data_IF_089875898130
#
_entry.id   IF_089875898130
#
_cell.length_a   1.000
_cell.length_b   1.000
_cell.length_c   1.000
_cell.angle_alpha   90.00
_cell.angle_beta   90.00
_cell.angle_gamma   90.00
#
_symmetry.space_group_name_H-M   'P 1'
#
loop_
_entity.id
_entity.type
_entity.pdbx_description
1 polymer ?
#
# COMPACT_ATOMS: atom_id res chain seq x y z
N UNK A 1 25.83 -7.54 -7.17
CA UNK A 1 24.96 -8.98 -8.25
C UNK A 1 23.55 -9.10 -7.71
N UNK A 2 23.66 -9.34 -6.86
CA UNK A 2 21.97 -9.32 -6.18
C UNK A 2 20.91 -8.02 -6.53
N UNK A 3 21.03 -7.07 -6.16
CA UNK A 3 20.98 -5.57 -6.84
C UNK A 3 20.37 -5.70 -8.09
N UNK A 4 21.34 -6.40 -9.02
CA UNK A 4 20.68 -6.19 -10.12
C UNK A 4 19.40 -7.21 -10.63
N UNK A 5 19.32 -8.22 -9.87
CA UNK A 5 17.91 -9.05 -10.32
C UNK A 5 17.32 -8.49 -9.15
N UNK A 6 17.48 -7.72 -8.04
CA UNK A 6 16.44 -6.52 -7.32
C UNK A 6 15.06 -6.02 -7.72
N UNK A 7 13.89 -6.11 -7.80
CA UNK A 7 13.13 -5.19 -8.90
C UNK A 7 13.61 -3.53 -7.39
N UNK A 8 13.36 -2.57 -8.54
CA UNK A 8 13.47 -0.98 -8.22
C UNK A 8 12.77 -1.61 -6.85
N UNK A 9 11.38 -1.68 -6.95
CA UNK A 9 10.31 -1.72 -5.57
C UNK A 9 10.97 -2.34 -4.36
N UNK A 10 11.71 -3.29 -4.60
CA UNK A 10 12.26 -3.49 -3.24
C UNK A 10 13.39 -2.93 -2.45
N UNK A 11 13.84 -2.24 -3.25
CA UNK A 11 15.28 -1.14 -3.31
C UNK A 11 14.41 0.12 -2.46
N UNK A 12 13.54 0.39 -3.28
CA UNK A 12 12.67 1.98 -2.72
C UNK A 12 12.07 1.33 -1.21
N UNK A 13 11.28 0.21 -1.11
CA UNK A 13 10.82 0.35 -0.05
C UNK A 13 11.68 -0.15 1.38
N UNK A 14 13.17 -0.75 1.29
CA UNK A 14 14.22 -0.71 1.70
C UNK A 14 14.51 0.83 2.53
N UNK A 15 14.51 1.31 1.31
CA UNK A 15 15.09 2.79 1.70
C UNK A 15 13.80 3.65 2.62
N UNK A 16 12.86 3.97 2.07
CA UNK A 16 11.98 4.16 2.57
C UNK A 16 11.27 3.62 4.19
N UNK A 17 11.38 2.48 4.40
CA UNK A 17 11.62 1.57 5.32
C UNK A 17 12.30 2.80 6.15
N UNK A 18 13.79 2.33 6.43
CA UNK A 18 15.17 3.00 6.92
C UNK A 18 14.53 4.70 7.16
N UNK A 19 14.09 5.63 6.14
CA UNK A 19 13.57 6.63 6.32
C UNK A 19 12.56 7.00 7.62
N UNK A 20 11.67 6.04 7.47
CA UNK A 20 10.33 6.04 8.71
C UNK A 20 10.97 5.72 9.42
N UNK A 21 11.73 4.74 9.66
CA UNK A 21 12.17 4.90 10.86
C UNK A 21 13.16 6.01 11.50
N UNK A 22 13.45 6.57 10.92
CA UNK A 22 14.78 7.68 10.96
C UNK A 22 13.92 8.44 11.78
N UNK A 23 12.39 9.43 10.77
CA UNK A 23 11.97 9.94 11.19
C UNK A 23 11.12 10.29 12.68
N UNK A 24 10.64 8.58 12.51
CA UNK A 24 10.18 8.31 13.69
C UNK A 24 11.12 8.57 15.28
N UNK A 25 12.17 8.80 14.73
CA UNK A 25 12.95 9.12 15.92
C UNK A 25 13.73 7.38 16.61
N UNK A 26 13.09 6.54 16.01
CA UNK A 26 13.47 4.88 15.93
C UNK A 26 14.38 4.43 15.72
N UNK A 27 16.13 4.21 16.34
CA UNK A 27 16.95 3.59 15.54
C UNK A 27 16.99 1.92 15.26
N UNK A 28 17.10 1.19 14.30
CA UNK A 28 16.97 0.62 13.71
C UNK A 28 17.75 -0.54 13.92
N UNK A 29 18.64 -0.40 14.68
CA UNK A 29 19.61 -1.13 15.43
C UNK A 29 19.09 -1.76 16.46
N UNK A 30 18.45 -1.16 17.30
CA UNK A 30 17.80 -1.81 18.57
C UNK A 30 16.45 -2.52 18.08
N UNK A 31 16.02 -2.73 17.01
CA UNK A 31 14.91 -3.39 16.46
C UNK A 31 14.86 -5.20 16.28
N UNK A 32 16.20 -5.38 16.35
CA UNK A 32 16.62 -7.20 15.79
C UNK A 32 15.76 -7.93 17.20
N UNK A 33 15.47 -8.42 16.80
CA UNK A 33 14.45 -9.72 17.53
C UNK A 33 13.32 -8.71 17.86
N UNK A 34 12.92 -7.62 17.83
CA UNK A 34 11.58 -7.12 18.10
C UNK A 34 10.47 -7.79 17.19
N UNK A 35 9.40 -7.80 17.68
CA UNK A 35 7.94 -7.69 17.35
C UNK A 35 7.95 -6.99 16.45
N UNK A 36 8.16 -6.48 15.67
CA UNK A 36 7.46 -5.25 14.67
C UNK A 36 7.50 -5.51 13.15
N UNK A 37 6.19 -5.61 12.91
CA UNK A 37 5.67 -5.94 11.63
C UNK A 37 5.76 -5.47 10.26
N UNK A 38 5.35 -6.39 9.38
CA UNK A 38 6.30 -5.03 7.90
C UNK A 38 4.76 -5.76 6.68
N UNK A 39 3.81 -4.54 6.10
CA UNK A 39 2.86 -4.96 5.53
C UNK A 39 3.05 -4.01 4.64
N UNK A 40 2.97 -4.61 3.06
CA UNK A 40 3.16 -3.54 1.97
C UNK A 40 1.94 -4.10 0.97
N UNK A 41 1.14 -2.82 0.44
CA UNK A 41 0.97 -3.64 -0.35
C UNK A 41 1.59 -2.82 -1.95
N UNK A 42 1.18 -4.42 -3.12
CA UNK A 42 2.01 -4.24 -4.21
C UNK A 42 1.26 -4.79 -5.13
N UNK A 43 1.25 -4.44 -6.37
CA UNK A 43 0.59 -5.26 -7.30
C UNK A 43 0.62 -5.88 -8.73
N UNK A 44 1.90 -4.90 -9.17
CA UNK A 44 2.72 -5.43 -10.60
C UNK A 44 4.17 -6.02 -10.25
N UNK A 45 4.71 -7.06 -10.91
CA UNK A 45 6.08 -7.17 -10.73
C UNK A 45 6.28 -7.25 -12.26
N UNK A 46 6.72 -6.33 -12.79
CA UNK A 46 6.47 -5.62 -14.28
C UNK A 46 8.73 -6.06 -14.65
N UNK A 47 9.27 -5.90 -13.37
CA UNK A 47 11.37 -6.33 -13.55
C UNK A 47 11.18 -7.37 -14.08
N UNK A 48 9.85 -8.70 -13.66
CA UNK A 48 10.69 -9.79 -13.92
C UNK A 48 11.21 -9.83 -15.95
N UNK A 49 10.00 -9.00 -16.40
CA UNK A 49 9.76 -8.75 -18.30
C UNK A 49 11.03 -8.20 -18.63
N UNK A 50 11.35 -7.15 -17.70
CA UNK A 50 12.17 -5.81 -18.17
C UNK A 50 13.55 -7.01 -17.71
N UNK A 51 13.90 -7.55 -16.56
CA UNK A 51 15.24 -8.33 -17.18
C UNK A 51 15.68 -9.25 -17.40
N UNK A 52 14.55 -9.99 -17.73
CA UNK A 52 14.57 -11.59 -17.98
C UNK A 52 13.83 -12.06 -19.21
N UNK A 53 14.20 -11.27 -20.18
CA UNK A 53 13.52 -11.67 -21.21
C UNK A 53 14.49 -13.19 -22.25
N UNK A 54 14.83 -14.03 -21.39
CA UNK A 54 15.15 -15.05 -21.86
C UNK A 54 15.37 -16.35 -20.67
N UNK A 55 14.32 -17.47 -20.88
CA UNK A 55 14.47 -18.67 -19.81
C UNK A 55 16.49 -18.48 -19.03
N UNK A 56 17.54 -18.10 -20.54
CA UNK A 56 18.97 -18.44 -19.82
C UNK A 56 19.35 -17.41 -19.00
N UNK A 57 18.74 -16.15 -18.55
CA UNK A 57 19.17 -15.66 -17.47
C UNK A 57 18.42 -15.77 -16.10
N UNK A 58 17.56 -16.86 -15.72
CA UNK A 58 17.12 -17.17 -14.60
C UNK A 58 19.06 -17.78 -13.80
N UNK A 59 18.34 -16.40 -12.40
CA UNK A 59 20.30 -17.17 -11.45
C UNK A 59 19.64 -16.79 -10.50
N UNK A 60 20.97 -17.35 -9.45
CA UNK A 60 20.17 -17.77 -7.89
C UNK A 60 19.36 -16.67 -7.38
N UNK A 61 19.61 -15.53 -7.86
CA UNK A 61 18.86 -14.36 -7.18
C UNK A 61 17.54 -14.02 -8.03
N UNK A 62 17.12 -14.71 -9.11
CA UNK A 62 16.20 -13.87 -9.87
C UNK A 62 14.37 -14.47 -8.79
N UNK A 63 14.39 -15.29 -8.41
CA UNK A 63 13.10 -15.85 -7.44
C UNK A 63 12.87 -14.64 -6.40
N UNK A 64 14.18 -14.36 -5.43
CA UNK A 64 14.15 -13.48 -4.35
C UNK A 64 14.16 -11.95 -4.79
N UNK A 65 14.53 -11.42 -6.37
CA UNK A 65 14.82 -10.52 -6.24
C UNK A 65 12.98 -9.98 -7.12
N UNK A 66 12.28 -10.81 -7.51
CA UNK A 66 11.22 -10.72 -8.55
C UNK A 66 10.01 -10.98 -7.91
N UNK A 67 9.89 -11.33 -6.48
CA UNK A 67 8.35 -12.07 -6.11
C UNK A 67 7.92 -10.73 -5.03
N UNK A 68 7.11 -10.25 -4.86
CA UNK A 68 6.33 -9.51 -4.68
C UNK A 68 6.27 -9.94 -3.08
N UNK A 69 6.83 -11.03 -2.59
CA UNK A 69 6.17 -11.29 -1.06
C UNK A 69 7.70 -11.14 -0.16
N UNK A 70 8.50 -10.97 -0.86
CA UNK A 70 9.86 -10.63 -1.36
C UNK A 70 10.41 -9.09 -0.52
N UNK A 71 9.05 -8.09 -1.32
CA UNK A 71 8.97 -6.86 -0.61
C UNK A 71 9.24 -6.76 1.12
N UNK A 72 8.13 -7.09 1.62
CA UNK A 72 8.02 -7.12 2.87
C UNK A 72 9.27 -8.05 4.18
N UNK A 73 9.02 -9.13 3.32
CA UNK A 73 10.45 -10.46 3.53
C UNK A 73 11.51 -9.58 3.95
N UNK A 74 12.32 -8.71 2.49
CA UNK A 74 13.46 -8.46 2.60
C UNK A 74 13.63 -6.85 3.61
N UNK A 75 12.54 -6.58 3.83
CA UNK A 75 12.86 -5.22 4.76
C UNK A 75 12.72 -6.13 6.73
N UNK A 76 12.12 -6.96 6.69
CA UNK A 76 12.04 -7.81 8.05
C UNK A 76 13.79 -8.68 8.05
N UNK A 77 13.81 -8.91 7.19
CA UNK A 77 15.38 -9.70 7.23
C UNK A 77 16.83 -9.00 7.63
N UNK A 78 16.32 -7.41 6.78
CA UNK A 78 17.31 -6.24 6.91
C UNK A 78 17.52 -5.97 8.04
N UNK A 79 16.36 -5.68 8.74
CA UNK A 79 15.74 -4.82 10.01
C UNK A 79 15.99 -6.32 11.23
N UNK A 80 15.89 -7.37 11.12
CA UNK A 80 16.05 -8.06 11.71
C UNK A 80 14.60 -9.11 12.67
N UNK A 81 13.41 -8.03 11.70
CA UNK A 81 12.21 -8.05 12.72
C UNK A 81 11.36 -9.40 12.18
N UNK A 82 10.88 -9.71 14.19
CA UNK A 82 10.34 -11.02 14.09
C UNK A 82 8.75 -10.93 14.17
N UNK A 83 7.91 -10.09 13.82
CA UNK A 83 6.97 -9.55 13.64
C UNK A 83 6.12 -10.31 12.01
N UNK A 84 4.94 -10.43 12.10
CA UNK A 84 4.13 -10.66 10.57
C UNK A 84 4.94 -9.55 9.91
N UNK A 85 5.23 -10.74 8.21
CA UNK A 85 5.50 -9.70 7.41
C UNK A 85 4.78 -9.91 6.00
N UNK A 86 3.91 -9.23 5.43
CA UNK A 86 3.26 -9.62 3.83
C UNK A 86 3.06 -8.59 2.94
N UNK A 87 3.28 -9.34 1.93
CA UNK A 87 2.89 -8.40 0.72
C UNK A 87 1.02 -8.67 0.48
N UNK A 88 0.38 -7.34 -0.12
CA UNK A 88 -0.62 -7.49 -0.14
C UNK A 88 -1.41 -7.10 -1.74
N UNK A 89 -2.10 -7.48 -2.36
CA UNK A 89 -2.79 -7.45 -3.35
C UNK A 89 -4.08 -7.13 -3.43
N UNK A 90 -4.40 -5.90 -3.45
CA UNK A 90 -6.14 -5.82 -3.31
C UNK A 90 -6.21 -4.58 -4.32
N UNK A 91 -5.64 -4.82 -5.46
CA UNK A 91 -5.52 -3.47 -6.62
C UNK A 91 -5.19 -1.67 -6.26
N UNK A 92 -5.77 -1.63 -6.54
CA UNK A 92 -5.65 -0.01 -6.23
C UNK A 92 -6.16 0.73 -4.62
N UNK A 93 -6.39 -0.15 -3.80
CA UNK A 93 -6.56 -0.15 -2.29
C UNK A 93 -5.30 -0.98 -1.38
N UNK A 94 -4.38 -1.20 -2.09
CA UNK A 94 -3.42 -2.10 -1.31
C UNK A 94 -3.03 -1.33 -0.37
N UNK A 95 -2.60 -0.69 -0.78
CA UNK A 95 -1.73 0.47 0.46
C UNK A 95 -2.29 0.81 1.88
N UNK A 96 -3.80 0.79 1.72
CA UNK A 96 -4.88 1.23 2.64
C UNK A 96 -5.10 -0.07 3.32
N UNK A 97 -4.98 -1.17 2.53
CA UNK A 97 -5.69 -2.25 3.18
C UNK A 97 -4.57 -3.09 4.03
N UNK A 98 -2.97 -2.65 3.54
CA UNK A 98 -1.77 -3.02 4.30
C UNK A 98 -1.81 -1.80 6.00
N UNK A 99 -2.55 -0.57 5.44
CA UNK A 99 -2.19 -0.14 6.84
C UNK A 99 -3.41 -0.28 7.45
N UNK A 100 -4.39 -0.70 7.33
CA UNK A 100 -5.24 -1.63 7.81
C UNK A 100 -5.34 -2.72 8.69
N UNK A 101 -4.43 -3.63 8.23
CA UNK A 101 -3.90 -5.36 8.40
C UNK A 101 -2.76 -5.02 10.17
N UNK A 102 -2.04 -3.64 9.51
CA UNK A 102 -0.84 -3.15 10.43
C UNK A 102 -1.40 -2.78 11.77
N UNK A 103 -2.43 -2.10 11.34
CA UNK A 103 -3.44 -1.34 12.98
C UNK A 103 -4.14 -2.76 13.51
N UNK A 104 -4.84 -4.07 12.56
CA UNK A 104 -5.26 -4.92 13.30
C UNK A 104 -3.94 -5.67 14.17
N UNK A 105 -3.00 -5.86 13.67
CA UNK A 105 -1.67 -6.86 14.22
C UNK A 105 -1.15 -5.90 15.65
N UNK A 106 -1.44 -4.42 15.34
CA UNK A 106 -1.24 -3.70 16.80
C UNK A 106 -2.12 -3.64 17.57
N UNK A 107 -2.77 -3.60 17.65
CA UNK A 107 -4.17 -3.38 17.94
C UNK A 107 -4.47 -4.95 18.51
N UNK A 108 -3.91 -6.00 18.09
CA UNK A 108 -3.98 -7.51 18.70
C UNK A 108 -2.72 -7.85 19.44
N UNK A 109 -2.13 -6.83 20.02
CA UNK A 109 -0.57 -7.32 20.36
C UNK A 109 0.24 -8.39 19.21
N UNK A 110 0.43 -8.59 17.94
CA UNK A 110 0.67 -9.51 17.35
C UNK A 110 1.96 -8.55 17.25
N UNK A 111 2.10 -7.62 17.10
CA UNK A 111 3.18 -6.07 16.54
C UNK A 111 3.11 -5.36 17.85
N UNK A 112 4.38 -4.90 18.07
CA UNK A 112 4.47 -3.92 18.56
C UNK A 112 5.12 -2.35 18.35
N UNK A 113 5.26 -2.28 16.78
CA UNK A 113 5.08 -1.53 15.85
C UNK A 113 4.76 -1.90 14.75
N UNK A 114 4.73 -1.32 13.55
CA UNK A 114 4.01 -2.07 12.32
C UNK A 114 4.89 -0.81 11.21
N UNK A 115 5.48 -1.29 10.31
CA UNK A 115 5.75 -0.89 8.82
C UNK A 115 4.29 -1.02 8.34
N UNK A 116 3.89 0.33 7.65
CA UNK A 116 2.65 0.12 6.53
C UNK A 116 3.21 0.89 5.38
N UNK A 117 2.61 0.33 3.94
CA UNK A 117 2.80 1.18 3.03
C UNK A 117 2.36 0.45 1.61
N UNK A 118 3.25 0.78 0.98
CA UNK A 118 3.03 0.74 -0.74
C UNK A 118 3.63 1.20 -1.51
N UNK A 119 3.85 0.53 -2.97
CA UNK A 119 4.69 1.11 -4.04
C UNK A 119 4.06 0.60 -5.41
N UNK A 120 4.29 1.35 -5.91
CA UNK A 120 4.03 1.07 -7.87
C UNK A 120 4.84 1.71 -8.57
N UNK A 121 5.80 1.00 -9.63
CA UNK A 121 6.20 1.26 -10.38
C UNK A 121 5.67 0.73 -11.60
N UNK A 122 6.22 1.38 -12.87
CA UNK A 122 5.33 1.20 -14.36
C UNK A 122 6.97 1.27 -15.22
N UNK A 123 7.48 -0.54 -14.89
CA UNK A 123 8.86 -0.58 -15.74
C UNK A 123 8.96 -1.21 -16.97
N UNK A 124 7.28 -1.61 -17.68
CA UNK A 124 6.81 -2.24 -18.63
C UNK A 124 5.63 -1.51 -19.36
N UNK A 125 5.13 -1.59 -20.56
CA UNK A 125 4.46 -1.38 -21.25
C UNK A 125 3.24 -1.83 -21.32
N UNK A 126 3.33 -3.19 -20.94
CA UNK A 126 2.18 -4.30 -20.63
C UNK A 126 0.80 -3.81 -19.76
N UNK A 127 0.91 -3.73 -18.84
CA UNK A 127 0.17 -2.87 -17.53
C UNK A 127 -0.37 -2.07 -18.16
N UNK A 128 0.05 -0.85 -18.61
CA UNK A 128 -0.25 -0.14 -19.47
C UNK A 128 -1.53 0.01 -20.50
N UNK A 129 -0.96 -0.99 -21.36
CA UNK A 129 -1.58 -1.19 -22.59
C UNK A 129 -2.68 -2.46 -22.21
N UNK A 130 -2.50 -3.01 -21.10
CA UNK A 130 -3.83 -3.95 -20.28
C UNK A 130 -5.14 -2.47 -19.78
N UNK A 131 -4.53 -1.72 -19.21
CA UNK A 131 -5.18 -0.73 -18.53
C UNK A 131 -6.03 -0.10 -19.15
N UNK A 132 -5.28 0.52 -20.62
CA UNK A 132 -5.87 1.05 -21.85
C UNK A 132 -7.07 0.38 -22.59
N UNK A 133 -6.59 -1.10 -22.70
CA UNK A 133 -7.80 -2.00 -23.36
C UNK A 133 -8.91 -2.45 -22.54
N UNK A 134 -9.00 -1.90 -21.01
CA UNK A 134 -9.82 -1.86 -20.13
C UNK A 134 -10.71 -0.63 -20.48
N UNK A 135 -10.50 0.15 -20.40
CA UNK A 135 -10.83 1.91 -21.02
C UNK A 135 -11.06 2.56 -19.70
N UNK A 136 -10.39 2.35 -18.88
CA UNK A 136 -9.91 3.20 -17.37
C UNK A 136 -9.06 4.37 -17.48
N UNK A 137 -8.47 4.08 -18.93
CA UNK A 137 -7.18 5.45 -18.69
C UNK A 137 -7.57 6.62 -19.59
N UNK A 138 -7.28 7.72 -18.92
CA UNK A 138 -7.86 9.24 -19.72
C UNK A 138 -7.26 9.36 -21.22
N UNK A 139 -7.27 9.86 -22.08
CA UNK A 139 -6.75 9.74 -23.35
C UNK A 139 -5.85 11.21 -23.63
N UNK A 140 -6.55 12.23 -22.58
CA UNK A 140 -5.59 13.35 -22.05
C UNK A 140 -4.62 13.24 -21.23
N UNK A 141 -4.58 12.07 -20.68
CA UNK A 141 -3.38 11.77 -19.71
C UNK A 141 -3.41 12.43 -18.45
N UNK A 142 -4.58 12.81 -17.79
CA UNK A 142 -4.73 13.99 -16.71
C UNK A 142 -6.44 13.18 -16.08
N UNK A 143 -5.89 12.58 -14.83
CA UNK A 143 -7.03 12.35 -14.04
C UNK A 143 -8.04 13.62 -13.46
N UNK A 144 -9.55 13.70 -14.25
CA UNK A 144 -10.15 15.17 -13.61
C UNK A 144 -11.41 14.67 -12.68
N UNK A 145 -10.55 14.46 -11.20
CA UNK A 145 -11.66 14.49 -10.61
C UNK A 145 -12.54 15.29 -10.63
N UNK A 146 -14.12 14.89 -10.42
CA UNK A 146 -15.10 15.30 -10.62
C UNK A 146 -15.53 16.37 -11.29
N UNK A 147 -15.25 16.46 -12.35
CA UNK A 147 -14.98 17.38 -13.38
C UNK A 147 -15.84 17.19 -14.59
N UNK A 148 -17.11 17.77 -14.83
CA UNK A 148 -18.16 17.22 -16.11
C UNK A 148 -16.93 16.41 -17.56
N UNK A 149 -15.99 17.24 -17.41
CA UNK A 149 -15.22 16.26 -18.42
C UNK A 149 -14.34 14.87 -17.95
N UNK A 150 -14.58 14.52 -16.67
CA UNK A 150 -13.83 13.29 -16.30
C UNK A 150 -14.08 11.93 -17.50
N UNK A 151 -12.80 11.56 -17.82
CA UNK A 151 -12.46 10.30 -18.56
C UNK A 151 -11.99 9.31 -18.49
N UNK A 152 -11.69 9.02 -17.16
CA UNK A 152 -10.67 7.99 -16.75
C UNK A 152 -9.43 8.59 -16.02
N UNK A 153 -8.40 7.57 -15.17
CA UNK A 153 -7.54 8.23 -14.95
C UNK A 153 -6.05 8.15 -15.11
N UNK A 154 -4.86 8.52 -15.27
CA UNK A 154 -3.93 8.68 -15.56
C UNK A 154 -2.51 7.94 -14.53
N UNK A 155 -2.16 6.94 -15.13
CA UNK A 155 -1.21 5.95 -13.85
C UNK A 155 -0.58 6.89 -13.64
N UNK A 156 0.58 6.63 -11.96
CA UNK A 156 1.46 7.14 -11.58
C UNK A 156 2.52 6.29 -10.80
N UNK A 157 3.44 6.67 -10.99
CA UNK A 157 4.43 6.13 -9.84
C UNK A 157 4.75 6.14 -8.35
N UNK A 158 5.05 5.84 -7.16
CA UNK A 158 5.05 6.45 -6.09
C UNK A 158 5.49 5.22 -5.05
N UNK A 159 5.95 5.81 -3.93
CA UNK A 159 6.41 4.60 -2.87
C UNK A 159 5.80 5.40 -1.18
N UNK A 160 5.45 5.01 -0.65
CA UNK A 160 5.48 5.74 0.81
C UNK A 160 5.26 4.44 2.07
N UNK A 161 5.96 4.80 2.88
CA UNK A 161 5.92 3.65 3.98
C UNK A 161 5.74 4.61 5.54
N UNK A 162 4.94 4.34 6.20
CA UNK A 162 4.77 5.04 7.95
C UNK A 162 4.83 4.06 8.70
N UNK A 163 5.76 4.05 9.95
CA UNK A 163 5.83 3.84 11.24
C UNK A 163 4.37 3.74 12.15
N UNK A 164 3.63 2.93 12.51
CA UNK A 164 2.56 2.71 13.82
C UNK A 164 3.08 1.73 14.71
N UNK A 165 2.54 2.67 15.52
CA UNK A 165 2.47 2.51 17.34
C UNK A 165 1.25 2.24 17.96
N UNK A 166 0.47 1.84 18.57
CA UNK A 166 -0.23 2.23 19.52
C UNK A 166 0.11 3.21 20.85
N UNK A 167 -0.92 4.75 20.04
CA UNK A 167 -0.84 6.33 20.86
C UNK A 167 0.03 5.81 22.01
N UNK A 168 -1.33 4.92 22.93
CA UNK A 168 -0.32 5.11 24.38
C UNK A 168 0.96 4.85 24.85
N UNK A 169 1.52 3.38 23.78
CA UNK A 169 3.29 3.29 23.72
C UNK A 169 4.23 4.61 23.34
N UNK A 170 3.38 5.09 22.06
CA UNK A 170 4.28 6.34 21.24
C UNK A 170 4.21 7.72 22.16
N UNK A 171 3.48 7.30 22.82
CA UNK A 171 3.09 8.87 23.90
C UNK A 171 4.20 8.53 24.96
N UNK A 172 4.16 7.48 25.57
CA UNK A 172 5.13 6.96 26.74
C UNK A 172 6.34 6.58 26.22
N UNK A 173 7.07 6.59 25.32
CA UNK A 173 8.01 6.59 24.67
C UNK A 173 8.73 7.63 24.13
N UNK A 174 8.07 8.72 24.06
CA UNK A 174 7.96 10.44 23.47
C UNK A 174 8.06 10.40 22.25
N UNK A 175 7.56 9.34 21.43
CA UNK A 175 7.72 9.25 20.12
C UNK A 175 7.34 10.89 19.38
N UNK A 176 7.56 11.30 17.85
CA UNK A 176 6.73 12.17 16.95
C UNK A 176 5.78 11.69 16.81
N UNK A 177 4.57 12.13 17.11
CA UNK A 177 3.44 11.78 16.16
C UNK A 177 2.59 13.01 15.29
N UNK A 178 2.75 12.44 14.47
CA UNK A 178 2.12 13.11 12.59
C UNK A 178 0.84 13.11 12.87
N UNK A 179 0.01 12.05 13.43
CA UNK A 179 -0.96 11.89 13.15
C UNK A 179 -1.91 10.72 13.89
N UNK A 180 -3.02 10.21 14.14
CA UNK A 180 -3.78 9.18 14.55
C UNK A 180 -4.84 8.48 13.48
N UNK A 181 -4.46 7.02 13.49
CA UNK A 181 -5.55 6.57 12.81
C UNK A 181 -6.18 5.82 14.20
N UNK A 182 -7.79 6.55 13.57
CA UNK A 182 -8.93 6.55 14.58
C UNK A 182 -9.75 5.61 14.72
N UNK A 183 -9.34 5.02 13.21
CA UNK A 183 -10.46 3.34 12.89
C UNK A 183 -10.19 3.12 11.42
N UNK A 184 -10.38 2.26 10.92
CA UNK A 184 -10.29 1.85 9.51
C UNK A 184 -11.40 0.53 9.28
N UNK A 185 -11.59 0.30 7.97
CA UNK A 185 -12.43 -0.77 7.38
C UNK A 185 -12.20 -1.33 6.30
N UNK A 186 -12.61 -2.30 5.70
CA UNK A 186 -12.57 -2.84 4.40
C UNK A 186 -13.37 -3.77 4.29
N UNK A 187 -13.69 -3.95 2.98
CA UNK A 187 -15.73 -4.63 2.65
C UNK A 187 -15.17 -4.94 1.33
N UNK A 188 -15.99 -5.29 0.31
CA UNK A 188 -16.27 -6.11 -0.91
C UNK A 188 -17.36 -5.45 -1.71
N UNK A 189 -17.21 -5.05 -2.67
CA UNK A 189 -18.50 -4.77 -3.61
C UNK A 189 -19.48 -5.74 -4.03
N UNK A 190 -18.97 -7.22 -3.76
CA UNK A 190 -20.04 -8.00 -3.52
C UNK A 190 -20.27 -8.64 -5.39
N UNK A 191 -21.59 -9.03 -5.43
CA UNK A 191 -22.14 -8.87 -6.96
C UNK A 191 -22.98 -7.57 -6.71
N UNK A 192 -22.18 -6.72 -8.14
CA UNK A 192 -22.74 -5.86 -8.41
C UNK A 192 -23.39 -5.65 -9.87
N UNK A 193 -23.20 -4.05 -10.66
CA UNK A 193 -23.53 -4.05 -12.27
C UNK A 193 -22.46 -4.46 -13.33
N UNK A 194 -21.48 -5.14 -12.28
CA UNK A 194 -20.08 -6.04 -13.19
C UNK A 194 -18.63 -5.55 -12.18
N UNK A 195 -17.84 -7.05 -12.67
CA UNK A 195 -17.00 -7.09 -11.55
C UNK A 195 -16.09 -6.03 -11.49
N UNK A 196 -15.68 -5.45 -12.30
CA UNK A 196 -14.90 -3.53 -12.03
C UNK A 196 -16.01 -2.74 -11.98
N UNK A 197 -17.55 -2.76 -11.44
CA UNK A 197 -18.03 -2.05 -11.52
C UNK A 197 -18.36 -1.23 -10.20
N UNK A 198 -18.20 -0.03 -9.25
CA UNK A 198 -18.00 0.33 -7.89
C UNK A 198 -19.71 0.21 -7.90
N UNK A 199 -19.58 -0.41 -6.20
CA UNK A 199 -21.27 0.18 -5.00
C UNK A 199 -21.10 1.04 -4.44
N UNK A 200 -21.83 1.57 -4.93
CA UNK A 200 -22.29 2.98 -3.83
C UNK A 200 -22.53 2.12 -2.25
N UNK A 201 -23.40 1.24 -2.25
CA UNK A 201 -24.17 0.93 -1.12
C UNK A 201 -22.93 0.51 -0.31
N UNK A 202 -22.04 -0.59 -1.02
CA UNK A 202 -20.78 -0.92 -0.33
C UNK A 202 -19.60 0.29 0.39
N UNK A 203 -19.82 1.23 -0.48
CA UNK A 203 -18.71 2.32 -0.04
C UNK A 203 -19.61 3.23 1.27
N UNK A 204 -20.96 3.23 0.90
CA UNK A 204 -21.55 3.91 2.44
C UNK A 204 -21.44 2.69 3.30
N UNK A 205 -21.48 1.33 3.13
CA UNK A 205 -21.64 0.73 4.54
C UNK A 205 -19.83 0.50 4.96
N UNK A 206 -18.95 0.75 3.96
CA UNK A 206 -17.86 0.68 4.58
C UNK A 206 -17.46 1.41 5.22
N UNK A 207 -17.84 3.18 5.07
CA UNK A 207 -17.31 4.45 5.80
C UNK A 207 -18.38 3.80 7.14
N UNK A 208 -19.42 3.85 6.87
CA UNK A 208 -20.14 3.76 8.47
C UNK A 208 -19.68 2.76 9.43
N UNK A 209 -19.24 1.75 8.86
CA UNK A 209 -18.13 0.64 9.72
C UNK A 209 -17.01 1.64 9.99
N UNK A 210 -16.11 2.40 9.35
CA UNK A 210 -14.95 2.72 9.69
C UNK A 210 -14.81 4.38 10.88
N UNK A 211 -16.64 4.84 10.47
CA UNK A 211 -16.57 5.59 11.61
C UNK A 211 -16.94 5.13 13.18
N UNK A 212 -17.67 3.91 12.71
CA UNK A 212 -17.95 3.11 13.90
C UNK A 212 -17.01 2.58 14.72
N UNK A 213 -16.06 2.37 14.11
CA UNK A 213 -14.42 1.88 14.49
C UNK A 213 -13.99 2.80 15.39
N UNK A 214 -14.31 3.97 14.69
CA UNK A 214 -13.37 5.43 15.29
C UNK A 214 -14.11 6.40 16.34
N UNK A 215 -15.00 5.62 16.44
CA UNK A 215 -15.93 5.93 17.56
C UNK A 215 -16.62 7.92 17.37
N UNK A 216 -16.62 7.94 15.98
CA UNK A 216 -16.94 9.13 15.65
C UNK A 216 -17.90 9.26 14.78
N UNK A 217 -18.78 10.62 14.67
CA UNK A 217 -20.07 10.98 13.55
C UNK A 217 -19.94 11.12 12.57
N UNK A 218 -20.20 11.33 11.31
CA UNK A 218 -20.06 11.66 10.29
C UNK A 218 -19.48 13.36 9.88
N UNK A 219 -20.66 13.67 10.48
CA UNK A 219 -20.44 15.37 10.70
C UNK A 219 -19.16 15.90 11.58
N UNK A 220 -18.17 14.87 12.50
CA UNK A 220 -16.97 15.46 12.60
C UNK A 220 -15.98 15.56 11.88
N UNK A 221 -15.92 14.79 10.57
CA UNK A 221 -14.98 14.56 9.10
C UNK A 221 -15.58 15.88 8.67
N UNK A 222 -13.80 16.77 8.43
CA UNK A 222 -14.15 17.93 8.15
C UNK A 222 -13.27 17.89 6.75
N UNK A 223 -12.89 16.68 6.03
CA UNK A 223 -12.23 16.82 4.73
C UNK A 223 -12.09 15.09 4.37
N UNK A 224 -12.31 14.63 3.18
CA UNK A 224 -12.28 13.54 2.82
C UNK A 224 -11.14 13.52 1.33
N UNK A 225 -10.34 12.93 1.61
CA UNK A 225 -9.23 12.36 0.25
C UNK A 225 -9.70 11.20 -0.34
N UNK A 226 -10.67 11.23 -1.32
CA UNK A 226 -11.40 9.99 -1.84
C UNK A 226 -10.43 9.72 -2.67
N UNK A 227 -11.20 8.38 -3.37
CA UNK A 227 -10.49 7.57 -4.22
C UNK A 227 -10.01 8.25 -6.04
N UNK A 228 -11.53 9.01 -6.52
CA UNK A 228 -11.56 10.40 -7.06
C UNK A 228 -10.54 9.87 -8.04
N UNK A 229 -11.01 8.87 -9.20
CA UNK A 229 -10.41 8.55 -10.10
C UNK A 229 -10.69 9.53 -11.68
N UNK A 230 -11.49 10.33 -11.36
CA UNK A 230 -11.63 11.23 -12.62
C UNK A 230 -12.76 10.09 -13.57
N UNK A 231 -13.77 9.22 -13.57
CA UNK A 231 -14.03 8.36 -14.03
C UNK A 231 -15.58 8.57 -14.01
N UNK A 232 -16.13 8.59 -15.32
CA UNK A 232 -17.89 8.75 -15.92
C UNK A 232 -18.45 7.95 -14.79
N UNK A 233 -18.11 6.85 -14.21
CA UNK A 233 -18.71 6.01 -13.45
C UNK A 233 -18.71 5.82 -11.73
N UNK A 234 -17.57 6.13 -11.95
CA UNK A 234 -16.92 6.03 -10.35
C UNK A 234 -16.75 7.24 -9.66
N UNK A 235 -17.02 8.56 -10.63
CA UNK A 235 -16.57 9.67 -9.49
C UNK A 235 -18.42 10.35 -9.18
N UNK A 236 -19.27 9.72 -9.56
CA UNK A 236 -20.58 10.23 -9.09
C UNK A 236 -21.20 9.49 -8.30
#
# INVERSE_FOLDING_TARGET
REALAMDPQQRLMLELSWEALEDAGIPPRGMRGSRSGVFFGAMWSDYGKVAGGAADRIAQHTATGQDLSILAARVSYVLGLEGPSMAVNTACSSSLVAVHLACQSLLRGESELALAGGVNLMLAPESAVAMSRLGVLSPDGRSKAFDARANGYVRGEGAGVVALKPLAQALLDGDPIHGVIRGSAVNNDGFSNGLTAPSPAAQEALLRDAYARAGIRPDQVRYVEAHGTGTTLGDP
#
